data_IF_664444379730
#
_entry.id   IF_664444379730
#
_cell.length_a   1.000
_cell.length_b   1.000
_cell.length_c   1.000
_cell.angle_alpha   90.00
_cell.angle_beta   90.00
_cell.angle_gamma   90.00
#
_symmetry.space_group_name_H-M   'P 1'
#
loop_
_entity.id
_entity.type
_entity.pdbx_description
1 polymer ?
#
# COMPACT_ATOMS: atom_id res chain seq x y z
N UNK A 1 -23.08 -3.04 4.68
CA UNK A 1 -23.15 -3.80 3.01
C UNK A 1 -22.51 -3.29 1.94
N UNK A 2 -21.45 -3.81 1.82
CA UNK A 2 -20.83 -3.36 0.46
C UNK A 2 -21.49 -3.23 -1.02
N UNK A 3 -21.12 -2.28 -1.49
CA UNK A 3 -21.70 -1.94 -3.05
C UNK A 3 -21.83 -3.24 -4.13
N UNK A 4 -20.87 -4.10 -3.64
CA UNK A 4 -20.70 -5.67 -4.38
C UNK A 4 -21.34 -6.92 -3.62
N UNK A 5 -22.41 -6.56 -2.62
CA UNK A 5 -23.71 -7.28 -2.13
C UNK A 5 -24.74 -6.74 -2.61
N UNK A 6 -24.75 -5.88 -2.71
CA UNK A 6 -26.11 -5.23 -2.94
C UNK A 6 -26.06 -5.48 -5.01
N UNK A 7 -25.37 -5.55 -5.64
CA UNK A 7 -25.13 -5.76 -7.23
C UNK A 7 -24.78 -7.22 -7.83
N UNK A 8 -24.73 -7.93 -7.05
CA UNK A 8 -24.57 -9.54 -7.19
C UNK A 8 -23.36 -9.85 -7.98
N UNK A 9 -22.46 -8.48 -7.96
CA UNK A 9 -21.07 -8.89 -8.45
C UNK A 9 -20.32 -7.81 -8.43
N UNK A 10 -18.71 -7.78 -8.38
CA UNK A 10 -17.80 -6.55 -7.75
C UNK A 10 -17.61 -6.79 -9.25
N UNK A 11 -17.74 -5.31 -9.77
CA UNK A 11 -17.02 -4.70 -10.98
C UNK A 11 -15.50 -4.86 -10.82
N UNK A 12 -14.83 -5.80 -11.82
CA UNK A 12 -13.42 -5.26 -12.40
C UNK A 12 -12.48 -3.81 -12.56
N UNK A 13 -11.85 -3.47 -12.10
CA UNK A 13 -11.43 -2.15 -12.40
C UNK A 13 -9.47 -2.74 -12.68
N UNK A 14 -9.62 -2.47 -14.45
CA UNK A 14 -8.35 -3.06 -14.56
C UNK A 14 -7.06 -2.01 -14.13
N UNK A 15 -6.38 -3.09 -13.78
CA UNK A 15 -4.96 -2.23 -13.16
C UNK A 15 -4.47 -0.66 -14.14
N UNK A 16 -4.68 -1.00 -15.33
CA UNK A 16 -4.36 0.41 -16.06
C UNK A 16 -5.43 1.71 -15.71
N UNK A 17 -6.54 1.08 -15.87
CA UNK A 17 -7.94 2.58 -15.51
C UNK A 17 -7.50 2.79 -13.99
N UNK A 18 -6.82 2.20 -12.86
CA UNK A 18 -6.40 1.83 -11.38
C UNK A 18 -4.90 2.89 -11.94
N UNK A 19 -4.13 3.09 -12.46
CA UNK A 19 -2.66 3.81 -12.74
C UNK A 19 -3.04 4.94 -12.75
N UNK A 20 -3.99 5.18 -14.34
CA UNK A 20 -4.47 6.09 -14.67
C UNK A 20 -5.00 7.06 -13.60
N UNK A 21 -5.85 6.81 -13.02
CA UNK A 21 -6.51 7.78 -11.69
C UNK A 21 -5.67 8.02 -10.83
N UNK A 22 -4.74 6.97 -10.28
CA UNK A 22 -3.76 7.18 -9.27
C UNK A 22 -2.67 8.12 -9.75
N UNK A 23 -1.87 8.24 -10.88
CA UNK A 23 -1.24 9.38 -11.58
C UNK A 23 -2.07 10.67 -11.93
N UNK A 24 -3.08 10.64 -12.69
CA UNK A 24 -3.99 12.13 -12.83
C UNK A 24 -4.41 12.69 -11.61
N UNK A 25 -4.44 12.38 -9.96
CA UNK A 25 -4.89 12.79 -9.01
C UNK A 25 -4.06 14.03 -8.43
N UNK A 26 -2.66 13.63 -8.61
CA UNK A 26 -1.53 14.58 -8.48
C UNK A 26 -1.79 15.65 -9.08
N UNK A 27 -2.39 15.69 -10.46
CA UNK A 27 -2.58 16.72 -11.50
C UNK A 27 -3.86 17.97 -11.34
N UNK A 28 -5.05 16.86 -10.64
CA UNK A 28 -6.36 17.32 -10.55
C UNK A 28 -6.22 17.92 -9.29
N UNK A 29 -5.11 17.86 -7.53
CA UNK A 29 -4.97 18.55 -7.10
C UNK A 29 -4.70 19.81 -7.34
N UNK A 30 -3.74 19.72 -7.88
CA UNK A 30 -2.74 20.92 -8.04
C UNK A 30 -3.34 21.85 -8.46
N UNK A 31 -4.02 21.43 -9.92
CA UNK A 31 -5.45 22.68 -10.01
C UNK A 31 -6.09 23.20 -9.35
N UNK A 32 -7.26 22.06 -7.97
CA UNK A 32 -8.20 22.65 -7.21
C UNK A 32 -7.20 23.69 -6.98
N UNK A 33 -5.90 23.32 -5.72
CA UNK A 33 -5.14 24.35 -4.92
C UNK A 33 -4.70 25.40 -5.27
N UNK A 34 -4.43 25.62 -6.88
CA UNK A 34 -3.87 26.74 -7.53
C UNK A 34 -5.25 27.77 -8.08
N UNK A 35 -5.95 26.82 -8.29
CA UNK A 35 -7.40 27.83 -8.72
C UNK A 35 -8.37 27.99 -7.54
N UNK A 36 -8.17 27.59 -6.64
CA UNK A 36 -8.84 27.62 -5.43
C UNK A 36 -10.31 27.13 -5.59
N UNK A 37 -10.63 26.00 -5.91
CA UNK A 37 -11.68 25.41 -6.45
C UNK A 37 -12.15 24.25 -5.17
N UNK A 38 -11.93 24.49 -4.11
CA UNK A 38 -12.71 23.65 -2.88
C UNK A 38 -12.10 24.89 -1.62
N UNK A 39 -13.11 24.67 -1.15
CA UNK A 39 -13.14 25.58 0.51
C UNK A 39 -12.54 24.54 1.13
N UNK A 40 -12.38 23.31 1.44
CA UNK A 40 -11.35 22.94 2.08
C UNK A 40 -10.49 21.35 1.49
N UNK A 41 -9.31 21.17 1.47
CA UNK A 41 -9.23 19.86 1.29
C UNK A 41 -8.62 18.93 2.19
N UNK A 42 -8.85 18.22 2.37
CA UNK A 42 -8.74 16.99 3.74
C UNK A 42 -8.04 15.51 3.06
N UNK A 43 -6.89 14.94 3.77
CA UNK A 43 -6.31 13.99 3.15
C UNK A 43 -5.45 13.31 4.10
N UNK A 44 -6.21 12.18 4.37
CA UNK A 44 -6.28 10.79 5.05
C UNK A 44 -6.26 9.84 5.03
N UNK A 45 -5.45 9.26 5.93
CA UNK A 45 -5.46 7.35 5.73
C UNK A 45 -6.54 6.41 5.84
N UNK A 46 -6.77 5.22 5.53
CA UNK A 46 -7.51 4.36 6.01
C UNK A 46 -8.13 4.01 7.15
N UNK A 47 -6.96 4.15 8.40
CA UNK A 47 -6.80 4.51 9.50
C UNK A 47 -7.91 5.45 10.22
N UNK A 48 -8.21 6.49 9.43
CA UNK A 48 -8.58 7.96 9.42
C UNK A 48 -7.61 9.05 10.03
N UNK A 49 -6.54 8.72 10.02
CA UNK A 49 -5.53 9.41 10.61
C UNK A 49 -5.95 10.80 9.26
N UNK A 50 -5.95 11.96 9.70
CA UNK A 50 -6.04 12.91 8.84
C UNK A 50 -4.25 13.60 8.61
N UNK A 51 -4.08 12.85 7.40
CA UNK A 51 -2.57 13.55 7.37
C UNK A 51 -2.39 15.41 7.05
N UNK A 52 -3.28 16.13 6.29
CA UNK A 52 -3.47 17.50 6.19
C UNK A 52 -4.74 17.57 5.84
N UNK A 53 -5.37 19.01 6.19
CA UNK A 53 -6.81 19.97 6.10
C UNK A 53 -5.84 21.29 5.59
N UNK A 54 -6.33 21.66 4.03
CA UNK A 54 -5.54 22.65 3.85
C UNK A 54 -6.87 23.49 3.28
N UNK A 55 -6.99 24.55 3.27
CA UNK A 55 -8.13 25.83 2.86
C UNK A 55 -7.37 26.76 1.71
N UNK A 56 -7.72 26.27 0.55
CA UNK A 56 -6.98 26.79 -0.72
C UNK A 56 -7.42 28.23 -0.62
N UNK A 57 -8.87 28.61 -0.35
CA UNK A 57 -9.35 29.88 -0.70
C UNK A 57 -8.88 30.61 0.77
N UNK A 58 -8.47 30.19 1.82
CA UNK A 58 -7.76 31.01 2.98
C UNK A 58 -7.19 31.72 3.23
N UNK A 59 -7.57 32.79 4.32
CA UNK A 59 -6.44 33.71 4.62
C UNK A 59 -5.11 33.48 5.33
N UNK A 60 -4.74 32.17 5.12
CA UNK A 60 -3.23 31.62 5.96
C UNK A 60 -3.43 30.89 4.94
N UNK A 61 -2.40 30.90 4.02
CA UNK A 61 -1.77 29.90 2.70
C UNK A 61 -0.41 29.43 3.72
N UNK A 62 -0.64 28.55 4.42
CA UNK A 62 0.78 28.56 5.94
C UNK A 62 0.73 26.53 5.87
N UNK A 63 0.76 25.76 5.30
CA UNK A 63 1.12 24.35 5.12
C UNK A 63 2.12 23.51 3.72
N UNK A 64 2.35 22.68 4.35
CA UNK A 64 2.43 21.91 3.02
C UNK A 64 1.17 21.32 2.12
N UNK A 65 1.04 22.07 0.58
CA UNK A 65 0.04 21.31 -0.22
C UNK A 65 -0.68 20.07 0.21
N UNK A 66 -1.70 19.74 0.24
CA UNK A 66 -2.58 18.53 0.06
C UNK A 66 -1.88 17.58 -1.34
N UNK A 67 -1.19 18.34 -2.68
CA UNK A 67 -0.47 17.56 -3.44
C UNK A 67 0.83 17.14 -2.53
N UNK A 68 1.49 17.81 -1.96
CA UNK A 68 2.77 17.51 -1.78
C UNK A 68 2.86 16.66 -0.76
N UNK A 69 1.77 16.71 0.28
CA UNK A 69 1.27 15.27 1.28
C UNK A 69 0.62 14.32 0.92
N UNK A 70 -0.01 14.61 -0.36
CA UNK A 70 -0.25 13.04 -0.97
C UNK A 70 0.94 12.77 -1.71
N UNK A 71 1.67 12.66 -2.17
CA UNK A 71 3.00 12.18 -2.82
C UNK A 71 4.06 11.86 -2.06
N UNK A 72 4.10 12.77 -0.77
CA UNK A 72 5.26 11.85 0.40
C UNK A 72 4.83 10.67 0.88
N UNK A 73 3.05 10.55 1.16
CA UNK A 73 2.40 9.46 1.72
C UNK A 73 2.21 8.07 0.13
N UNK A 74 2.40 9.06 -0.61
CA UNK A 74 3.00 7.57 -1.69
C UNK A 74 3.76 6.69 -1.93
N UNK A 75 4.68 7.42 -1.56
CA UNK A 75 6.15 7.21 -1.43
C UNK A 75 6.87 6.33 0.38
N UNK A 76 5.85 6.95 1.03
CA UNK A 76 6.05 6.26 2.41
C UNK A 76 6.33 4.77 2.37
N UNK A 77 7.56 4.37 2.85
CA UNK A 77 7.43 2.91 3.03
C UNK A 77 6.08 2.53 3.47
N UNK A 78 5.41 0.84 3.52
CA UNK A 78 4.56 0.26 4.60
C UNK A 78 5.17 -0.27 5.59
N UNK A 79 4.63 0.02 6.98
CA UNK A 79 5.19 -0.68 8.58
C UNK A 79 4.82 -2.66 7.86
N UNK A 80 5.21 -3.56 8.38
CA UNK A 80 4.96 -5.04 8.44
C UNK A 80 3.76 -5.05 8.47
N UNK A 81 3.10 -4.17 9.58
CA UNK A 81 1.43 -4.70 9.74
C UNK A 81 0.88 -3.80 8.96
N UNK A 82 0.71 -2.99 7.87
CA UNK A 82 0.37 -2.69 6.80
C UNK A 82 0.60 -3.91 5.71
N UNK A 83 1.19 -3.89 5.57
CA UNK A 83 2.38 -5.18 4.86
C UNK A 83 1.39 -6.38 4.76
N UNK A 84 1.60 -6.90 5.84
CA UNK A 84 0.67 -8.33 6.59
C UNK A 84 -1.17 -8.00 6.10
N UNK A 85 -1.56 -6.64 6.95
CA UNK A 85 -2.90 -6.65 6.07
C UNK A 85 -3.09 -6.70 4.99
N UNK A 86 -2.36 -6.07 4.21
CA UNK A 86 -2.35 -6.43 2.24
C UNK A 86 -2.52 -7.30 2.42
N UNK A 87 -1.42 -8.31 2.31
CA UNK A 87 -1.62 -9.78 2.02
C UNK A 87 -2.50 -10.33 2.32
N UNK A 88 -2.94 -10.23 3.28
CA UNK A 88 -4.13 -11.16 3.98
C UNK A 88 -5.60 -11.01 3.40
N UNK A 89 -6.11 -9.35 2.77
CA UNK A 89 -6.79 -8.59 1.94
C UNK A 89 -7.05 -9.06 0.78
N UNK A 90 -5.39 -9.13 0.25
CA UNK A 90 -5.39 -10.07 -1.28
C UNK A 90 -5.90 -11.47 -1.50
N UNK A 91 -4.81 -12.32 -0.33
CA UNK A 91 -5.48 -13.60 -0.13
C UNK A 91 -6.94 -14.44 -0.51
N UNK A 92 -7.77 -13.13 0.76
CA UNK A 92 -9.16 -12.51 0.46
C UNK A 92 -9.95 -12.50 -0.78
N UNK A 93 -9.15 -11.81 -1.50
CA UNK A 93 -9.63 -11.78 -2.91
C UNK A 93 -9.59 -12.60 -3.44
N UNK A 94 -8.44 -13.04 -3.98
CA UNK A 94 -7.59 -14.23 -4.93
C UNK A 94 -8.71 -15.64 -4.51
N UNK A 95 -9.56 -16.31 -3.58
CA UNK A 95 -10.18 -17.15 -3.03
C UNK A 95 -11.65 -16.34 -3.49
N UNK A 96 -11.64 -14.97 -3.66
CA UNK A 96 -13.31 -14.87 -4.10
C UNK A 96 -13.25 -14.93 -5.83
N UNK A 97 -12.16 -15.01 -6.38
CA UNK A 97 -11.80 -14.74 -7.95
C UNK A 97 -11.65 -16.31 -8.42
N UNK A 98 -11.35 -17.37 -7.37
CA UNK A 98 -10.86 -18.59 -7.95
C UNK A 98 -11.42 -19.22 -9.16
N UNK A 99 -11.01 -19.86 -9.74
CA UNK A 99 -11.47 -20.36 -11.62
C UNK A 99 -12.65 -20.98 -11.37
N UNK A 100 -12.78 -21.72 -9.86
CA UNK A 100 -14.08 -22.67 -9.77
C UNK A 100 -15.17 -21.72 -9.08
N UNK A 101 -15.20 -20.17 -8.99
CA UNK A 101 -16.04 -19.40 -8.63
C UNK A 101 -16.42 -18.11 -9.63
N UNK A 102 -15.92 -18.29 -10.87
CA UNK A 102 -15.91 -17.28 -11.59
C UNK A 102 -16.03 -17.66 -12.80
N UNK A 103 -16.34 -16.76 -14.03
CA UNK A 103 -15.94 -17.68 -15.59
C UNK A 103 -14.51 -17.27 -15.76
N UNK A 104 -13.32 -18.33 -16.47
CA UNK A 104 -12.51 -18.12 -16.95
C UNK A 104 -12.10 -16.85 -17.44
N UNK A 105 -12.72 -16.24 -18.54
CA UNK A 105 -12.37 -15.11 -18.97
C UNK A 105 -12.20 -13.84 -17.79
N UNK A 106 -13.19 -13.70 -17.11
CA UNK A 106 -12.98 -12.89 -15.52
C UNK A 106 -12.04 -13.73 -14.85
N UNK A 107 -11.36 -14.72 -14.50
CA UNK A 107 -10.15 -15.15 -13.79
C UNK A 107 -8.58 -14.55 -14.39
N UNK A 108 -9.14 -14.90 -16.08
CA UNK A 108 -7.82 -14.07 -16.64
C UNK A 108 -7.59 -12.76 -16.67
N UNK A 109 -8.89 -11.98 -16.94
CA UNK A 109 -8.63 -10.34 -16.71
C UNK A 109 -8.06 -10.11 -15.21
N UNK A 110 -8.27 -10.74 -13.92
CA UNK A 110 -7.95 -10.40 -12.85
C UNK A 110 -6.48 -10.51 -12.42
N UNK A 111 -5.91 -11.85 -12.82
CA UNK A 111 -4.73 -12.64 -12.60
C UNK A 111 -3.93 -11.71 -12.59
N UNK A 112 -3.12 -10.97 -13.68
CA UNK A 112 -2.16 -10.26 -13.69
C UNK A 112 -2.46 -8.89 -12.80
N UNK A 113 -3.49 -8.40 -12.65
CA UNK A 113 -3.70 -7.42 -11.46
C UNK A 113 -3.38 -8.26 -10.06
N UNK A 114 -3.61 -9.41 -9.76
CA UNK A 114 -3.63 -10.01 -8.45
C UNK A 114 -2.29 -10.15 -8.43
N UNK A 115 -1.40 -10.58 -9.45
CA UNK A 115 0.01 -11.25 -9.61
C UNK A 115 0.90 -9.89 -9.39
N UNK A 116 0.43 -8.14 -9.87
CA UNK A 116 1.19 -7.14 -9.84
C UNK A 116 0.87 -6.04 -8.56
N UNK A 117 -0.37 -7.05 -7.52
CA UNK A 117 -0.52 -6.52 -6.88
C UNK A 117 0.39 -7.33 -5.16
N UNK A 118 0.80 -8.38 -5.67
CA UNK A 118 1.74 -9.06 -4.52
C UNK A 118 3.12 -8.41 -4.56
N UNK A 119 3.10 -8.07 -5.96
CA UNK A 119 5.18 -7.89 -6.16
C UNK A 119 5.08 -6.19 -5.69
N UNK A 120 4.08 -5.72 -5.57
CA UNK A 120 4.32 -4.05 -5.61
C UNK A 120 3.95 -3.77 -3.52
N UNK A 121 3.88 -5.42 -2.70
CA UNK A 121 3.45 -5.54 -1.37
C UNK A 121 4.57 -6.49 -0.62
N UNK A 122 5.62 -6.84 -2.03
CA UNK A 122 6.83 -7.24 -1.60
C UNK A 122 7.43 -5.96 -0.79
N UNK A 123 8.19 -5.95 0.71
CA UNK A 123 8.59 -4.74 0.82
C UNK A 123 10.03 -4.33 0.24
N UNK A 124 10.81 -5.51 -0.43
CA UNK A 124 12.15 -5.41 -1.09
C UNK A 124 11.91 -5.02 -2.60
N UNK A 125 10.78 -5.41 -3.07
CA UNK A 125 10.26 -5.00 -4.27
C UNK A 125 9.57 -3.36 -4.86
N UNK A 126 9.31 -3.30 -3.38
CA UNK A 126 9.09 -1.81 -3.88
C UNK A 126 10.02 -0.47 -3.61
N UNK A 127 10.69 -1.02 -2.35
CA UNK A 127 11.71 0.15 -2.57
C UNK A 127 13.54 -0.29 -3.41
N UNK A 128 13.37 -1.77 -3.85
CA UNK A 128 14.14 -1.84 -5.11
C UNK A 128 14.05 -1.24 -6.36
N UNK A 129 15.10 0.13 -6.30
CA UNK A 129 15.03 0.44 -7.80
C UNK A 129 15.83 -0.56 -8.58
N UNK A 130 15.46 -0.56 -9.91
CA UNK A 130 15.77 -0.91 -11.06
C UNK A 130 17.13 -0.24 -11.32
N UNK A 131 18.38 -0.42 -10.92
CA UNK A 131 19.48 0.19 -11.35
C UNK A 131 19.82 0.00 -12.76
N UNK A 132 20.34 1.13 -13.32
CA UNK A 132 20.24 0.41 -15.02
C UNK A 132 21.64 0.55 -15.66
N UNK A 133 22.64 0.40 -13.85
CA UNK A 133 24.41 0.01 -14.47
C UNK A 133 24.32 -1.47 -14.12
N UNK A 134 24.97 -2.01 -14.45
CA UNK A 134 25.05 -3.40 -14.39
C UNK A 134 25.65 -3.75 -12.63
N UNK A 135 25.11 -4.38 -11.95
CA UNK A 135 25.74 -5.14 -10.46
C UNK A 135 27.28 -4.89 -10.19
N UNK A 136 27.94 -4.21 -9.63
CA UNK A 136 29.15 -3.95 -9.36
C UNK A 136 29.23 -5.42 -8.00
N UNK A 137 30.34 -6.01 -8.09
CA UNK A 137 30.47 -6.77 -6.76
C UNK A 137 29.64 -6.77 -5.48
N UNK A 138 29.46 -5.76 -5.07
CA UNK A 138 28.54 -5.50 -3.55
C UNK A 138 27.29 -5.60 -3.63
N UNK A 139 26.67 -6.34 -4.74
CA UNK A 139 24.96 -6.08 -4.93
C UNK A 139 24.34 -6.50 -4.09
N UNK A 140 25.27 -7.75 -2.96
CA UNK A 140 24.18 -8.19 -2.33
C UNK A 140 24.43 -7.79 -0.97
N UNK A 141 24.65 -6.38 -1.03
CA UNK A 141 25.20 -5.87 0.87
C UNK A 141 24.28 -4.72 0.60
N UNK A 142 22.56 -4.91 1.80
CA UNK A 142 22.20 -4.26 1.73
C UNK A 142 23.18 -3.24 2.88
N UNK A 143 23.04 -1.53 2.48
CA UNK A 143 23.30 -1.15 3.41
C UNK A 143 23.00 -1.22 4.73
N UNK A 144 23.30 -0.58 5.53
CA UNK A 144 23.45 -0.67 7.37
C UNK A 144 22.19 -0.35 7.70
N UNK A 145 21.63 0.99 6.86
CA UNK A 145 20.79 1.64 7.57
C UNK A 145 19.42 0.62 6.27
N UNK A 146 19.16 0.61 5.58
CA UNK A 146 18.25 -1.20 4.66
C UNK A 146 18.48 -2.07 5.68
N UNK A 147 19.68 -2.85 5.85
CA UNK A 147 19.78 -4.28 7.28
C UNK A 147 19.01 -3.76 8.41
N UNK A 148 19.11 -2.83 9.15
CA UNK A 148 18.95 -2.31 10.39
C UNK A 148 17.04 -2.62 10.09
N UNK A 149 16.66 -0.98 8.83
CA UNK A 149 15.16 -1.02 8.61
C UNK A 149 14.44 -2.37 8.42
N UNK A 150 15.25 -3.46 7.65
CA UNK A 150 14.74 -4.66 6.79
C UNK A 150 14.31 -5.61 8.71
N UNK A 151 15.14 -5.96 9.12
CA UNK A 151 15.59 -6.74 10.45
C UNK A 151 14.24 -6.09 11.26
N UNK A 152 14.13 -4.74 11.83
CA UNK A 152 13.03 -3.83 13.12
C UNK A 152 12.19 -4.05 12.47
N UNK A 153 11.49 -3.77 10.83
CA UNK A 153 10.71 -3.45 10.66
C UNK A 153 9.89 -4.75 9.87
N UNK A 154 10.65 -5.45 9.05
CA UNK A 154 9.80 -6.77 8.78
C UNK A 154 10.44 -7.70 9.51
N UNK A 155 11.44 -8.60 9.82
CA UNK A 155 11.67 -9.74 10.63
C UNK A 155 11.13 -9.44 11.85
N UNK A 156 11.59 -8.34 13.00
CA UNK A 156 11.22 -8.36 14.90
C UNK A 156 9.40 -8.38 14.60
N UNK A 157 8.58 -8.00 13.63
CA UNK A 157 7.18 -7.70 14.49
C UNK A 157 6.61 -9.34 13.98
N UNK A 158 6.92 -9.52 12.56
CA UNK A 158 6.84 -11.24 12.19
C UNK A 158 6.99 -12.42 12.91
N UNK A 159 7.83 -12.24 13.80
CA UNK A 159 7.81 -13.00 14.95
C UNK A 159 7.81 -12.77 15.89
N UNK A 160 7.97 -11.61 16.99
CA UNK A 160 7.15 -11.43 18.40
C UNK A 160 5.20 -11.43 18.41
N UNK A 161 4.82 -11.33 17.05
CA UNK A 161 3.66 -11.43 17.18
C UNK A 161 2.63 -13.01 17.31
N UNK A 162 4.13 -13.59 16.97
CA UNK A 162 3.62 -15.31 17.52
C UNK A 162 4.12 -15.89 18.49
N UNK A 163 4.92 -14.85 19.03
CA UNK A 163 5.74 -15.52 20.46
C UNK A 163 4.37 -16.25 21.54
N UNK A 164 3.78 -17.60 21.67
CA UNK A 164 3.03 -17.45 22.80
C UNK A 164 4.58 -18.09 23.79
N UNK A 165 4.22 -17.81 25.37
CA UNK A 165 5.23 -17.97 26.13
C UNK A 165 4.99 -19.36 26.07
N UNK A 166 6.21 -20.01 25.87
CA UNK A 166 6.19 -21.23 25.93
C UNK A 166 6.29 -22.24 27.66
N UNK A 167 5.82 -22.48 28.56
CA UNK A 167 5.48 -22.59 29.73
C UNK A 167 6.68 -23.68 30.01
N UNK A 168 7.41 -23.08 30.97
CA UNK A 168 8.58 -23.78 31.36
C UNK A 168 8.35 -25.29 31.80
N UNK A 169 9.42 -25.95 31.56
CA UNK A 169 9.03 -27.26 32.12
C UNK A 169 9.21 -27.64 33.54
N UNK A 170 8.62 -27.96 34.51
CA UNK A 170 8.27 -28.27 35.52
C UNK A 170 9.51 -29.18 36.20
N UNK A 171 10.41 -29.05 37.03
CA UNK A 171 11.65 -29.67 37.58
C UNK A 171 11.10 -31.40 38.05
N UNK A 172 11.72 -32.60 37.51
CA UNK A 172 11.59 -33.60 38.16
C UNK A 172 12.45 -33.66 39.47
N UNK A 173 10.78 -33.94 40.31
CA UNK A 173 10.96 -34.33 42.10
C UNK A 173 11.50 -36.00 41.53
#
# INVERSE_FOLDING_TARGET
MGQAEAAGAGRYVSVASHDLCSRALLGTLRVIEAEGLADRITVFRRDREVLASTEPNGVARGGEGATAVVAAERLRPWTARETQTFRQAMSRAQQRVHPERISRERHLAVAQGVERAFALSEPVRRIAQVCEEPPGVDYHRLSHDEHHWIFNELITPGYLATSSPRSSPSPCT
#
